data_IF_526499594938
#
_entry.id   IF_526499594938
#
_cell.length_a   1.000
_cell.length_b   1.000
_cell.length_c   1.000
_cell.angle_alpha   90.00
_cell.angle_beta   90.00
_cell.angle_gamma   90.00
#
_symmetry.space_group_name_H-M   'P 1'
#
loop_
_entity.id
_entity.type
_entity.pdbx_description
1 polymer ?
#
# COMPACT_ATOMS: atom_id res chain seq x y z
N UNK A 1 11.19 5.33 -20.41
CA UNK A 1 12.08 5.03 -21.74
C UNK A 1 10.78 4.50 -22.85
N UNK A 2 10.77 5.09 -23.86
CA UNK A 2 10.59 4.79 -24.93
C UNK A 2 11.35 3.64 -26.12
N UNK A 3 11.59 2.18 -25.90
CA UNK A 3 12.38 1.16 -26.64
C UNK A 3 11.86 0.13 -27.25
N UNK A 4 12.05 -0.24 -28.76
CA UNK A 4 11.53 -1.32 -28.71
C UNK A 4 9.87 -1.44 -28.83
N UNK A 5 9.40 -0.61 -28.89
CA UNK A 5 7.47 -0.15 -28.88
C UNK A 5 7.24 -0.89 -27.44
N UNK A 6 8.14 -0.51 -26.40
CA UNK A 6 7.61 -0.72 -24.76
C UNK A 6 8.24 0.69 -24.61
N UNK A 7 7.56 1.18 -23.22
CA UNK A 7 7.82 2.34 -22.57
C UNK A 7 7.57 1.65 -21.03
N UNK A 8 8.81 2.12 -20.82
CA UNK A 8 9.63 1.17 -19.91
C UNK A 8 10.00 2.59 -18.87
N UNK A 9 9.22 2.44 -17.25
CA UNK A 9 9.13 3.60 -16.15
C UNK A 9 11.00 2.70 -15.61
N UNK A 10 11.88 4.32 -15.17
CA UNK A 10 12.70 4.20 -14.67
C UNK A 10 13.09 4.59 -12.88
N UNK A 11 11.65 4.62 -12.62
CA UNK A 11 11.50 5.76 -11.22
C UNK A 11 10.21 5.21 -10.82
N UNK A 12 9.09 5.84 -10.49
CA UNK A 12 7.98 5.49 -10.29
C UNK A 12 6.96 5.42 -11.34
N UNK A 13 6.14 4.02 -11.27
CA UNK A 13 5.38 3.80 -12.68
C UNK A 13 4.36 4.11 -12.59
N UNK A 14 3.47 4.29 -11.57
CA UNK A 14 2.36 4.78 -11.26
C UNK A 14 2.05 5.76 -10.60
N UNK A 15 1.00 6.12 -9.84
CA UNK A 15 0.30 6.88 -8.79
C UNK A 15 -0.86 6.41 -8.42
N UNK A 16 -1.17 6.96 -7.26
CA UNK A 16 -2.72 6.72 -6.52
C UNK A 16 -3.98 7.36 -6.63
N UNK A 17 -4.65 6.53 -7.25
CA UNK A 17 -6.14 7.28 -7.84
C UNK A 17 -6.87 8.26 -6.85
N UNK A 18 -6.50 8.23 -5.28
CA UNK A 18 -7.06 7.99 -4.37
C UNK A 18 -6.56 9.72 -3.66
N UNK A 19 -4.99 9.90 -4.25
CA UNK A 19 -4.49 11.27 -4.26
C UNK A 19 -4.46 11.74 -5.78
N UNK A 20 -6.20 12.98 -5.28
CA UNK A 20 -6.46 13.31 -6.47
C UNK A 20 -4.77 14.89 -7.10
N UNK A 21 -3.94 15.38 -6.02
CA UNK A 21 -3.20 16.07 -7.08
C UNK A 21 -1.97 15.85 -8.19
N UNK A 22 -2.16 14.63 -8.35
CA UNK A 22 -1.35 13.62 -9.68
C UNK A 22 -2.46 13.95 -10.71
N UNK A 23 -3.97 13.83 -10.50
CA UNK A 23 -4.21 13.44 -11.62
C UNK A 23 -5.18 14.46 -11.98
N UNK A 24 -5.13 16.42 -11.21
CA UNK A 24 -5.95 17.10 -11.11
C UNK A 24 -4.58 17.94 -12.11
N UNK A 25 -3.43 17.54 -11.64
CA UNK A 25 -2.16 17.68 -12.51
C UNK A 25 -1.78 17.26 -14.19
N UNK A 26 -2.46 16.39 -14.09
CA UNK A 26 -2.25 15.65 -15.30
C UNK A 26 -3.51 16.51 -15.91
N UNK A 27 -4.25 16.56 -15.89
CA UNK A 27 -5.77 17.26 -16.19
C UNK A 27 -5.37 18.96 -16.61
N UNK A 28 -4.69 19.51 -15.77
CA UNK A 28 -4.51 20.94 -15.77
C UNK A 28 -3.56 20.69 -17.30
N UNK A 29 -2.95 19.87 -17.51
CA UNK A 29 -1.95 19.79 -18.17
C UNK A 29 -2.68 20.03 -19.61
N UNK A 30 -3.78 19.10 -19.90
CA UNK A 30 -4.15 18.51 -21.02
C UNK A 30 -4.57 17.35 -21.23
N UNK A 31 -4.00 16.71 -20.43
CA UNK A 31 -3.46 15.26 -20.93
C UNK A 31 -4.18 14.13 -20.08
N UNK A 32 -5.38 14.46 -19.81
CA UNK A 32 -6.66 13.45 -19.15
C UNK A 32 -6.91 12.51 -19.73
N UNK A 33 -7.04 12.30 -21.15
CA UNK A 33 -7.29 11.46 -22.06
C UNK A 33 -5.75 10.50 -22.49
N UNK A 34 -4.92 10.45 -21.38
CA UNK A 34 -3.90 9.91 -21.83
C UNK A 34 -3.20 9.15 -20.66
N UNK A 35 -4.58 9.43 -19.59
CA UNK A 35 -4.90 8.23 -18.13
C UNK A 35 -4.97 7.12 -18.56
N UNK A 36 -4.46 6.06 -17.97
CA UNK A 36 -4.59 4.62 -18.12
C UNK A 36 -4.60 3.87 -16.60
N UNK A 37 -5.45 2.64 -16.84
CA UNK A 37 -5.57 2.18 -15.18
C UNK A 37 -4.38 0.99 -14.76
N UNK A 38 -4.14 0.31 -14.19
CA UNK A 38 -3.33 -0.57 -13.66
C UNK A 38 -4.31 -1.81 -14.09
N UNK A 39 -3.84 -3.02 -14.74
CA UNK A 39 -4.53 -3.91 -14.66
C UNK A 39 -4.66 -4.40 -13.54
N UNK A 40 -5.99 -5.54 -13.20
CA UNK A 40 -6.10 -6.21 -11.71
C UNK A 40 -5.62 -7.53 -12.39
N UNK A 41 -4.29 -7.63 -11.47
CA UNK A 41 -3.94 -9.03 -11.17
C UNK A 41 -3.52 -9.89 -9.96
N UNK A 42 -3.19 -10.98 -9.51
CA UNK A 42 -3.13 -11.96 -8.27
C UNK A 42 -1.66 -11.39 -7.82
N UNK A 43 -1.81 -10.53 -6.79
CA UNK A 43 -0.25 -10.58 -5.98
C UNK A 43 0.37 -11.59 -5.23
N UNK A 44 1.47 -11.31 -5.61
CA UNK A 44 2.47 -12.87 -4.15
C UNK A 44 3.62 -12.23 -4.09
N UNK A 45 3.96 -13.13 -2.56
CA UNK A 45 4.69 -13.15 -2.09
C UNK A 45 5.46 -14.63 -1.81
N UNK A 46 6.98 -13.88 -2.17
CA UNK A 46 7.81 -15.63 -2.11
C UNK A 46 8.15 -15.28 -0.22
N UNK A 47 7.59 -16.82 -0.26
CA UNK A 47 7.82 -17.28 1.50
C UNK A 47 8.19 -18.45 1.42
N UNK A 48 8.62 -18.79 2.68
CA UNK A 48 9.37 -20.40 2.81
C UNK A 48 9.48 -21.49 1.22
N UNK A 49 10.14 -20.89 0.64
CA UNK A 49 10.85 -21.11 -0.80
C UNK A 49 9.70 -21.50 -1.85
N UNK A 50 8.67 -21.01 -1.84
CA UNK A 50 7.68 -20.61 -2.70
C UNK A 50 6.80 -19.66 -3.14
N UNK A 51 6.14 -19.00 -4.53
CA UNK A 51 5.08 -18.46 -4.25
C UNK A 51 3.73 -18.58 -3.70
N UNK A 52 3.20 -17.54 -3.12
CA UNK A 52 2.47 -17.60 -2.69
C UNK A 52 1.39 -16.62 -2.65
N UNK A 53 0.01 -16.59 -2.92
CA UNK A 53 -0.84 -15.71 -3.64
C UNK A 53 -1.29 -14.94 -2.01
N UNK A 54 -1.34 -13.69 -2.19
CA UNK A 54 -1.85 -12.74 -0.60
C UNK A 54 -3.53 -13.23 -0.95
N UNK A 55 -3.96 -13.54 0.48
CA UNK A 55 -5.33 -13.74 0.39
C UNK A 55 -6.47 -12.65 0.28
N UNK A 56 -7.21 -12.84 -0.63
CA UNK A 56 -8.19 -12.32 -0.80
C UNK A 56 -8.77 -11.73 -0.02
N UNK A 57 -9.13 -10.38 0.51
CA UNK A 57 -9.96 -9.94 1.63
C UNK A 57 -8.66 -9.17 2.60
N UNK A 58 -7.84 -8.58 2.01
CA UNK A 58 -6.45 -7.86 2.58
C UNK A 58 -6.93 -6.27 2.57
N UNK A 59 -6.41 -5.63 3.47
CA UNK A 59 -6.09 -4.15 3.69
C UNK A 59 -4.80 -4.02 4.16
N UNK A 60 -4.53 -3.16 3.46
CA UNK A 60 -2.75 -2.90 3.67
C UNK A 60 -1.52 -4.54 4.61
N UNK A 61 -2.33 -5.34 3.61
CA UNK A 61 -2.18 -7.32 4.29
C UNK A 61 -2.62 -7.68 5.68
N UNK A 62 -3.61 -6.99 6.41
CA UNK A 62 -4.39 -7.12 7.15
C UNK A 62 -5.86 -7.38 6.97
N UNK A 63 -6.22 -9.05 6.99
CA UNK A 63 -6.50 -9.79 6.40
C UNK A 63 -8.42 -8.67 7.09
N UNK A 64 -9.21 -8.91 6.19
CA UNK A 64 -10.84 -8.50 6.56
C UNK A 64 -11.89 -9.64 6.71
N UNK A 65 -11.14 -10.83 5.85
CA UNK A 65 -11.59 -12.31 5.79
C UNK A 65 -10.85 -13.22 6.26
N UNK A 66 -11.76 -14.01 7.60
CA UNK A 66 -11.37 -15.00 7.93
C UNK A 66 -11.33 -16.45 7.45
N UNK A 67 -11.84 -16.48 6.32
CA UNK A 67 -11.60 -18.00 5.16
C UNK A 67 -10.75 -17.75 4.32
N UNK A 68 -10.57 -16.64 3.88
CA UNK A 68 -9.58 -17.08 3.07
C UNK A 68 -8.05 -16.89 3.70
N UNK A 69 -8.18 -16.15 4.51
CA UNK A 69 -6.83 -15.80 5.75
C UNK A 69 -6.55 -17.25 6.28
N UNK A 70 -7.34 -18.40 6.81
CA UNK A 70 -7.24 -19.52 7.20
C UNK A 70 -6.71 -20.60 6.25
N UNK A 71 -7.08 -20.34 4.76
CA UNK A 71 -6.94 -21.38 4.15
C UNK A 71 -5.34 -21.04 3.60
N UNK A 72 -4.79 -19.64 3.93
CA UNK A 72 -3.24 -19.51 3.62
C UNK A 72 -2.26 -20.42 4.19
N UNK A 73 -1.27 -20.57 3.29
CA UNK A 73 0.22 -21.47 3.96
C UNK A 73 1.08 -20.03 4.48
N UNK A 74 1.11 -18.99 4.19
CA UNK A 74 1.64 -17.92 4.32
C UNK A 74 2.19 -18.29 6.25
N UNK A 75 0.91 -18.03 7.11
CA UNK A 75 1.16 -18.78 8.47
C UNK A 75 0.66 -19.87 8.82
N UNK A 76 1.35 -19.66 9.72
CA UNK A 76 1.16 -21.50 10.73
C UNK A 76 -0.18 -20.85 11.53
N UNK A 77 -0.77 -22.34 12.17
CA UNK A 77 -1.81 -22.50 13.15
C UNK A 77 -1.89 -21.52 13.74
N UNK A 78 -0.69 -21.21 14.46
CA UNK A 78 -0.31 -20.48 16.22
C UNK A 78 0.19 -19.31 15.21
N UNK A 79 0.39 -18.65 14.54
CA UNK A 79 0.72 -17.08 13.56
C UNK A 79 -0.80 -16.88 13.64
N UNK A 80 -1.93 -17.51 12.96
CA UNK A 80 -3.39 -17.31 12.51
C UNK A 80 -4.03 -17.34 13.91
N UNK A 81 -3.41 -17.90 15.01
CA UNK A 81 -4.11 -17.60 16.09
C UNK A 81 -3.48 -15.93 16.99
N UNK A 82 -2.32 -16.16 16.78
CA UNK A 82 -1.71 -14.24 17.28
C UNK A 82 -2.49 -13.93 16.18
N UNK A 83 -2.45 -13.25 15.31
CA UNK A 83 -3.24 -12.55 14.53
C UNK A 83 -4.66 -12.15 15.05
N UNK A 84 -5.43 -12.95 15.01
CA UNK A 84 -7.16 -12.82 15.82
C UNK A 84 -6.65 -12.73 17.22
N UNK A 85 -5.72 -12.74 18.30
CA UNK A 85 -5.33 -12.17 19.56
C UNK A 85 -5.73 -10.12 19.14
N UNK A 86 -5.12 -9.71 18.04
CA UNK A 86 -5.53 -8.58 17.74
C UNK A 86 -6.66 -7.73 18.67
N UNK A 87 -7.92 -8.78 18.41
CA UNK A 87 -9.43 -8.38 18.35
C UNK A 87 -9.67 -7.78 19.77
N UNK A 88 -8.92 -8.78 21.00
CA UNK A 88 -9.14 -8.46 22.18
C UNK A 88 -8.03 -7.37 22.88
N UNK A 89 -7.01 -7.10 22.35
CA UNK A 89 -5.75 -6.21 22.83
C UNK A 89 -5.89 -5.17 23.31
N UNK A 90 -7.43 -4.66 22.60
CA UNK A 90 -7.45 -3.46 23.08
C UNK A 90 -6.83 -2.22 22.40
N UNK A 91 -6.94 -0.78 22.60
CA UNK A 91 -5.44 0.42 23.01
C UNK A 91 -4.41 0.34 23.77
N UNK A 92 -3.45 -0.19 23.05
CA UNK A 92 -1.75 -0.21 23.31
C UNK A 92 -0.83 0.95 23.87
N UNK A 93 -1.12 1.48 22.79
CA UNK A 93 0.03 2.52 22.48
C UNK A 93 -0.38 3.62 23.73
N UNK A 94 0.55 3.96 24.81
CA UNK A 94 0.39 5.04 25.57
C UNK A 94 0.84 6.36 24.54
N UNK A 95 0.50 6.97 24.50
CA UNK A 95 0.72 8.43 23.60
C UNK A 95 1.95 8.95 24.55
N UNK A 96 3.13 9.34 23.63
CA UNK A 96 3.70 9.95 23.54
C UNK A 96 5.12 10.16 22.73
N UNK A 97 5.58 8.69 22.48
CA UNK A 97 6.61 8.26 21.31
C UNK A 97 6.24 7.24 20.25
N UNK A 98 7.12 8.15 18.99
CA UNK A 98 7.66 7.46 17.76
C UNK A 98 8.52 6.05 18.23
N UNK A 99 7.88 4.91 17.34
CA UNK A 99 8.53 3.49 17.38
C UNK A 99 8.85 3.16 16.14
N UNK A 100 9.31 1.87 16.01
CA UNK A 100 9.81 1.61 14.91
C UNK A 100 8.48 0.94 14.60
N UNK A 101 7.99 0.96 13.06
CA UNK A 101 6.45 0.37 12.53
C UNK A 101 6.49 -1.19 12.55
N UNK A 102 7.58 -2.18 12.43
CA UNK A 102 7.84 -3.20 12.96
C UNK A 102 7.37 -3.87 14.48
N UNK A 103 7.76 -3.05 15.49
CA UNK A 103 7.34 -3.18 16.97
C UNK A 103 6.40 -3.27 17.10
N UNK A 104 5.46 -1.92 16.49
CA UNK A 104 4.24 -1.81 16.62
C UNK A 104 3.39 -3.24 16.31
N UNK A 105 3.71 -3.09 14.79
CA UNK A 105 2.76 -4.24 13.71
C UNK A 105 3.02 -5.68 14.84
N UNK A 106 4.16 -6.08 15.19
CA UNK A 106 4.67 -7.40 15.99
C UNK A 106 3.92 -7.69 17.21
N UNK A 107 3.97 -6.40 18.05
CA UNK A 107 3.00 -6.30 19.08
C UNK A 107 1.72 -6.53 18.62
N UNK A 108 1.39 -6.19 17.89
CA UNK A 108 -0.27 -6.51 17.02
C UNK A 108 -0.48 -7.68 17.02
N UNK A 109 -0.07 -8.18 15.75
CA UNK A 109 -0.36 -9.24 14.74
C UNK A 109 0.67 -10.58 15.02
N UNK A 110 2.01 -10.55 15.46
CA UNK A 110 2.84 -11.39 15.82
C UNK A 110 3.93 -11.23 14.50
N UNK A 111 5.01 -11.90 15.02
CA UNK A 111 6.35 -11.88 14.20
C UNK A 111 6.03 -12.41 12.86
N UNK A 112 5.34 -13.71 12.59
CA UNK A 112 5.22 -14.52 11.41
C UNK A 112 3.81 -13.60 10.39
N UNK A 113 3.34 -12.95 10.94
CA UNK A 113 2.41 -12.13 9.82
C UNK A 113 3.00 -10.81 9.48
N UNK A 114 4.13 -10.42 10.49
CA UNK A 114 5.16 -9.12 9.64
C UNK A 114 5.54 -9.76 9.09
N UNK A 115 6.66 -10.67 9.12
CA UNK A 115 7.94 -11.17 8.42
C UNK A 115 7.62 -11.86 6.98
N UNK A 116 6.22 -12.54 6.65
CA UNK A 116 6.05 -13.25 5.52
C UNK A 116 4.98 -12.03 4.80
N UNK A 117 4.43 -11.44 5.14
CA UNK A 117 3.77 -10.23 4.56
C UNK A 117 3.13 -8.95 4.34
N UNK A 118 3.54 -8.27 5.82
CA UNK A 118 3.55 -6.96 6.22
C UNK A 118 5.21 -6.64 5.58
N UNK A 119 6.00 -6.94 5.86
CA UNK A 119 7.03 -6.66 5.50
C UNK A 119 7.70 -6.54 3.66
N UNK A 120 7.21 -8.25 3.23
CA UNK A 120 7.33 -8.25 1.90
C UNK A 120 6.76 -6.86 1.02
N UNK A 121 5.31 -6.96 1.91
CA UNK A 121 4.34 -5.57 1.27
C UNK A 121 4.80 -4.00 1.42
N UNK A 122 5.57 -3.94 2.71
CA UNK A 122 5.79 -2.56 2.78
C UNK A 122 7.31 -2.08 2.01
N UNK A 123 7.93 -3.33 2.07
CA UNK A 123 8.94 -2.72 1.33
C UNK A 123 9.14 -2.90 -0.22
N UNK A 124 8.19 -3.41 -0.91
CA UNK A 124 7.47 -2.64 -2.31
C UNK A 124 7.31 -1.26 -2.11
N UNK A 125 6.90 -0.71 -1.29
CA UNK A 125 6.74 1.01 -1.21
C UNK A 125 7.46 1.54 -0.55
N UNK A 126 8.10 1.33 0.31
CA UNK A 126 9.39 1.69 0.89
C UNK A 126 10.54 1.53 0.71
N UNK A 127 10.73 0.30 0.16
CA UNK A 127 11.92 -0.44 -0.23
C UNK A 127 13.07 -0.37 1.20
N UNK A 128 12.60 -0.11 2.24
CA UNK A 128 13.08 -0.14 3.88
C UNK A 128 12.63 -1.44 4.90
N UNK A 129 13.38 -1.02 6.12
CA UNK A 129 13.12 -2.29 6.87
C UNK A 129 12.34 -1.64 7.74
N UNK A 130 11.30 -2.32 8.60
CA UNK A 130 10.49 -1.75 9.17
C UNK A 130 10.50 -1.61 10.42
N UNK A 131 11.55 -2.28 10.85
CA UNK A 131 12.26 -1.98 12.31
C UNK A 131 13.01 -0.86 12.90
N UNK A 132 13.32 -0.03 11.59
CA UNK A 132 13.66 0.84 11.26
C UNK A 132 12.73 2.08 10.71
N UNK A 133 11.95 1.94 10.08
CA UNK A 133 10.78 2.90 9.63
C UNK A 133 10.07 3.09 10.79
N UNK A 134 9.75 4.84 11.02
CA UNK A 134 8.60 5.45 11.52
C UNK A 134 7.59 4.74 11.52
N UNK A 135 6.97 4.57 12.94
CA UNK A 135 5.24 4.26 12.77
C UNK A 135 4.39 5.09 12.63
N UNK A 136 4.82 6.74 13.38
CA UNK A 136 4.23 7.90 12.98
C UNK A 136 4.06 8.58 11.30
N UNK A 137 5.66 8.41 10.66
CA UNK A 137 5.69 8.99 9.34
C UNK A 137 4.91 7.63 8.26
N UNK A 138 5.51 6.47 8.27
CA UNK A 138 5.28 5.64 7.54
C UNK A 138 3.83 4.67 7.82
N UNK A 139 3.24 4.22 9.10
CA UNK A 139 2.36 3.61 10.03
C UNK A 139 1.62 4.04 9.88
N UNK A 140 0.80 5.54 9.67
CA UNK A 140 -0.21 6.46 10.44
C UNK A 140 -1.59 5.71 10.00
N UNK A 141 -1.60 4.77 9.02
CA UNK A 141 -3.25 4.14 8.62
C UNK A 141 -2.95 3.36 9.64
N UNK A 142 -2.11 2.79 10.08
CA UNK A 142 -2.27 1.78 11.48
C UNK A 142 -2.68 2.08 12.69
N UNK A 143 -2.04 2.75 13.24
CA UNK A 143 -2.31 4.00 14.34
C UNK A 143 -3.69 4.55 13.87
N UNK A 144 -4.02 4.67 13.45
CA UNK A 144 -5.62 5.20 13.22
C UNK A 144 -6.41 4.57 13.74
N UNK A 145 -6.14 2.86 12.94
CA UNK A 145 -7.11 1.97 13.11
C UNK A 145 -7.03 1.71 14.36
N UNK A 146 -5.95 1.52 15.23
CA UNK A 146 -5.97 1.02 16.37
C UNK A 146 -6.40 2.34 17.62
N UNK A 147 -6.58 3.59 17.05
CA UNK A 147 -7.06 4.82 17.99
C UNK A 147 -8.32 4.77 17.74
N UNK A 148 -8.95 4.19 16.57
CA UNK A 148 -10.34 4.24 16.54
C UNK A 148 -11.13 2.60 17.03
N UNK A 149 -10.36 2.01 16.85
CA UNK A 149 -10.82 0.59 16.78
C UNK A 149 -10.79 0.09 18.08
N UNK A 150 -9.53 0.01 18.52
CA UNK A 150 -8.62 -0.08 19.40
C UNK A 150 -8.12 -1.62 18.82
N UNK A 151 -8.02 -2.12 17.74
CA UNK A 151 -7.93 -3.04 17.18
C UNK A 151 -7.91 -3.19 14.97
N UNK A 152 -6.27 -3.29 14.92
CA UNK A 152 -6.72 -3.73 13.46
C UNK A 152 -7.34 -4.49 12.38
N UNK A 153 -7.43 -5.76 12.91
CA UNK A 153 -8.87 -6.21 12.63
C UNK A 153 -9.87 -5.78 12.35
N UNK A 154 -10.57 -4.90 13.54
CA UNK A 154 -11.44 -4.47 13.52
C UNK A 154 -11.57 -3.30 12.90
N UNK A 155 -10.48 -1.81 12.93
CA UNK A 155 -10.78 -1.31 11.93
C UNK A 155 -11.09 -1.50 10.36
N UNK A 156 -9.96 -2.36 9.72
CA UNK A 156 -9.83 -3.13 8.40
C UNK A 156 -11.05 -3.77 7.80
N UNK A 157 -11.98 -4.25 8.84
CA UNK A 157 -13.16 -4.86 8.49
C UNK A 157 -14.44 -3.91 8.27
N UNK A 158 -14.39 -2.92 9.14
CA UNK A 158 -15.00 -1.61 9.22
C UNK A 158 -14.95 -1.29 7.60
N UNK A 159 -13.89 -0.71 7.72
CA UNK A 159 -13.51 -0.26 6.16
C UNK A 159 -14.11 -1.12 5.17
N UNK A 160 -13.89 -1.97 5.17
CA UNK A 160 -14.12 -3.50 4.08
C UNK A 160 -15.84 -3.41 4.05
N UNK A 161 -16.13 -3.80 5.39
CA UNK A 161 -18.20 -3.35 4.93
C UNK A 161 -18.76 -1.82 4.50
N UNK A 162 -17.93 -0.98 4.66
CA UNK A 162 -18.26 0.34 4.23
C UNK A 162 -18.18 0.91 2.95
N UNK A 163 -16.82 -0.05 2.11
CA UNK A 163 -16.33 0.23 0.44
C UNK A 163 -17.47 -1.13 -0.09
N UNK A 164 -17.19 -2.33 0.43
CA UNK A 164 -17.73 -3.08 -0.35
C UNK A 164 -19.26 -3.05 -0.56
N UNK A 165 -20.24 -2.26 0.16
CA UNK A 165 -21.61 -2.04 0.36
C UNK A 165 -21.90 -0.47 -1.11
N UNK A 166 -20.69 0.13 -0.97
CA UNK A 166 -20.56 0.93 -2.16
C UNK A 166 -20.03 0.41 -3.81
N UNK A 167 -19.95 -0.38 -4.53
CA UNK A 167 -20.21 -0.03 -5.97
C UNK A 167 -18.41 -0.42 -6.25
N UNK A 168 -18.11 -1.24 -7.93
CA UNK A 168 -17.59 -1.60 -8.05
C UNK A 168 -15.67 -1.06 -7.73
N UNK A 169 -14.83 -1.66 -7.48
CA UNK A 169 -13.30 -1.38 -7.32
C UNK A 169 -12.72 -0.64 -8.51
N UNK A 170 -12.98 0.37 -8.15
CA UNK A 170 -12.11 1.28 -9.44
C UNK A 170 -10.65 0.78 -9.18
N UNK A 171 -9.53 0.78 -10.31
CA UNK A 171 -8.33 0.55 -10.61
C UNK A 171 -7.78 1.14 -9.21
N UNK A 172 -6.79 0.78 -8.60
CA UNK A 172 -5.95 1.74 -7.49
C UNK A 172 -5.27 2.88 -7.81
N UNK A 173 -4.11 2.33 -8.85
CA UNK A 173 -3.23 3.08 -9.41
C UNK A 173 -3.75 3.55 -11.20
N UNK A 174 -3.21 4.96 -11.03
CA UNK A 174 -2.86 5.42 -12.59
C UNK A 174 -1.42 5.64 -13.18
N UNK A 175 -1.79 5.72 -14.54
CA UNK A 175 -0.26 6.21 -14.82
C UNK A 175 -0.85 7.11 -16.04
N UNK A 176 0.35 7.18 -16.84
CA UNK A 176 -0.39 7.92 -18.06
C UNK A 176 0.18 6.97 -19.51
N UNK A 177 0.14 7.19 -20.51
CA UNK A 177 -0.23 6.05 -21.59
C UNK A 177 1.33 6.59 -22.09
N UNK A 178 2.11 7.20 -22.09
CA UNK A 178 3.22 7.77 -22.60
C UNK A 178 4.19 7.62 -21.97
N UNK A 179 4.06 7.07 -20.36
CA UNK A 179 4.88 7.33 -19.49
C UNK A 179 4.91 8.56 -18.37
N UNK A 180 5.13 8.40 -17.15
CA UNK A 180 4.69 9.73 -16.20
C UNK A 180 6.09 10.78 -16.72
N UNK A 181 7.14 10.49 -17.37
CA UNK A 181 8.15 11.24 -18.11
C UNK A 181 7.64 12.11 -18.92
N UNK A 182 6.16 11.98 -19.71
CA UNK A 182 5.62 12.78 -20.66
C UNK A 182 4.53 14.01 -19.59
N UNK A 183 4.34 13.50 -18.16
CA UNK A 183 3.81 15.10 -17.50
C UNK A 183 4.89 16.02 -17.23
N UNK A 184 6.28 15.43 -16.68
CA UNK A 184 7.74 16.78 -16.40
C UNK A 184 7.83 17.26 -17.74
N UNK A 185 7.90 16.93 -19.11
CA UNK A 185 7.79 17.01 -20.45
C UNK A 185 6.53 18.05 -20.57
N UNK A 186 5.60 17.57 -20.66
CA UNK A 186 4.62 19.42 -20.63
C UNK A 186 4.61 19.99 -19.54
N UNK A 187 4.91 19.82 -18.03
CA UNK A 187 5.10 20.74 -16.96
C UNK A 187 6.75 21.63 -17.52
N UNK A 188 7.38 21.01 -18.01
CA UNK A 188 8.89 22.04 -18.67
C UNK A 188 8.16 23.07 -19.84
N UNK A 189 7.05 22.47 -20.81
CA UNK A 189 6.61 23.15 -21.46
C UNK A 189 5.60 24.42 -21.31
N UNK A 190 4.62 24.18 -20.01
CA UNK A 190 4.47 25.24 -19.86
C UNK A 190 4.80 26.22 -18.93
N UNK A 191 6.17 25.84 -18.52
CA UNK A 191 6.86 27.03 -17.55
C UNK A 191 7.54 27.72 -18.32
N UNK A 192 7.06 29.13 -18.08
CA UNK A 192 7.30 30.46 -18.98
C UNK A 192 8.64 30.92 -18.91
N UNK A 193 9.38 30.37 -17.33
CA UNK A 193 10.82 31.54 -17.11
C UNK A 193 11.67 30.06 -16.32
N UNK A 194 12.97 30.80 -17.06
CA UNK A 194 13.96 30.37 -16.17
C UNK A 194 13.84 29.20 -15.52
N UNK A 195 13.79 27.21 -16.26
CA UNK A 195 14.58 26.48 -15.71
C UNK A 195 16.14 26.72 -15.37
N UNK A 196 16.51 26.12 -14.12
CA UNK A 196 17.97 25.98 -13.72
C UNK A 196 18.44 24.80 -13.82
N UNK A 197 18.74 24.72 -14.64
CA UNK A 197 19.98 23.26 -14.61
C UNK A 197 20.84 23.00 -13.73
N UNK A 198 20.85 22.85 -12.64
CA UNK A 198 22.13 22.57 -12.04
C UNK A 198 23.48 21.23 -13.15
N UNK A 199 24.37 21.70 -13.30
CA UNK A 199 25.24 21.18 -14.32
C UNK A 199 25.74 19.85 -13.38
#
# INVERSE_FOLDING_TARGET
MKRDGYIIERGPDSFLRRKPEMKDLVKDLGMEDCLVENATGENFVLAKQGLHAIPKGSIMGIPTRFRPFIKSRLLSSSGKFRVFGDLFLGKKRVANEDMALGTFLRARVGDEMVDNILEPLMSGIYAGDLDEMSAEATGEQFLKLEDEHGSLLKGVRQIYNETTAKQPTEATFLTVREGLSSVVSALEQELSTKIIKKR
#
